data_IF_162986066647
#
_entry.id   IF_162986066647
#
_cell.length_a   1.000
_cell.length_b   1.000
_cell.length_c   1.000
_cell.angle_alpha   90.00
_cell.angle_beta   90.00
_cell.angle_gamma   90.00
#
_symmetry.space_group_name_H-M   'P 1'
#
loop_
_entity.id
_entity.type
_entity.pdbx_description
1 polymer ?
#
# COMPACT_ATOMS: atom_id res chain seq x y z
N UNK A 1 8.87 -11.79 -10.03
CA UNK A 1 7.98 -11.39 -8.95
C UNK A 1 7.06 -9.89 -9.15
N UNK A 2 8.24 -8.75 -8.28
CA UNK A 2 7.73 -7.59 -7.96
C UNK A 2 6.97 -6.85 -9.30
N UNK A 3 7.70 -7.11 -10.42
CA UNK A 3 6.81 -6.64 -11.98
C UNK A 3 4.95 -6.78 -12.24
N UNK A 4 4.99 -8.66 -11.85
CA UNK A 4 4.03 -9.49 -12.26
C UNK A 4 3.05 -8.84 -10.74
N UNK A 5 3.22 -8.40 -9.74
CA UNK A 5 2.81 -7.50 -8.93
C UNK A 5 2.22 -6.41 -9.36
N UNK A 6 3.57 -5.76 -9.52
CA UNK A 6 2.98 -4.36 -10.23
C UNK A 6 1.72 -3.99 -11.27
N UNK A 7 2.25 -5.07 -11.67
CA UNK A 7 0.88 -4.84 -13.20
C UNK A 7 -0.16 -5.74 -12.67
N UNK A 8 -0.18 -6.10 -11.66
CA UNK A 8 -1.77 -6.91 -10.81
C UNK A 8 -1.89 -5.18 -10.28
N UNK A 9 -1.30 -4.60 -9.85
CA UNK A 9 -1.62 -3.79 -8.74
C UNK A 9 -2.23 -2.67 -9.96
N UNK A 10 -1.74 -2.24 -10.89
CA UNK A 10 -2.30 -1.28 -11.89
C UNK A 10 -3.54 -2.10 -12.64
N UNK A 11 -3.85 -3.13 -12.18
CA UNK A 11 -5.35 -3.44 -13.01
C UNK A 11 -6.17 -2.70 -12.00
N UNK A 12 -6.17 -3.14 -10.32
CA UNK A 12 -6.84 -3.08 -9.45
C UNK A 12 -7.26 -1.18 -9.79
N UNK A 13 -6.19 -0.76 -9.49
CA UNK A 13 -5.99 1.10 -9.67
C UNK A 13 -7.02 1.56 -10.72
N UNK A 14 -7.48 0.64 -12.17
CA UNK A 14 -7.73 1.51 -13.35
C UNK A 14 -9.29 1.13 -12.99
N UNK A 15 -9.92 0.04 -12.35
CA UNK A 15 -11.18 0.06 -11.71
C UNK A 15 -11.91 0.88 -11.21
N UNK A 16 -11.43 1.76 -10.64
CA UNK A 16 -12.33 2.56 -9.29
C UNK A 16 -12.53 3.58 -10.84
N UNK A 17 -12.16 3.73 -12.03
CA UNK A 17 -12.96 4.50 -13.24
C UNK A 17 -14.28 5.48 -13.05
N UNK A 18 -15.01 5.94 -12.53
CA UNK A 18 -16.62 5.83 -12.08
C UNK A 18 -16.73 5.74 -10.88
N UNK A 19 -15.50 5.50 -9.90
CA UNK A 19 -16.29 5.21 -8.07
C UNK A 19 -15.39 7.03 -7.84
N UNK A 20 -15.82 7.61 -8.07
CA UNK A 20 -15.45 9.07 -7.26
C UNK A 20 -15.36 8.69 -6.08
N UNK A 21 -15.89 7.94 -4.87
CA UNK A 21 -15.35 8.28 -3.38
C UNK A 21 -14.36 7.39 -3.14
N UNK A 22 -13.54 6.58 -3.96
CA UNK A 22 -12.50 5.65 -4.14
C UNK A 22 -11.20 6.28 -5.18
N UNK A 23 -11.51 6.95 -6.04
CA UNK A 23 -10.46 7.04 -7.47
C UNK A 23 -9.17 8.18 -6.15
N UNK A 24 -9.67 8.82 -5.14
CA UNK A 24 -8.38 9.29 -4.46
C UNK A 24 -7.47 8.37 -3.99
N UNK A 25 -7.77 7.37 -3.51
CA UNK A 25 -7.52 6.01 -2.74
C UNK A 25 -6.46 5.41 -3.92
N UNK A 26 -6.82 5.17 -5.02
CA UNK A 26 -6.79 4.23 -6.48
C UNK A 26 -4.75 5.45 -6.64
N UNK A 27 -4.85 7.00 -6.33
CA UNK A 27 -3.90 7.33 -7.06
C UNK A 27 -2.81 7.21 -5.53
N UNK A 28 -3.40 7.45 -4.69
CA UNK A 28 -3.12 7.42 -3.51
C UNK A 28 -2.03 5.97 -3.37
N UNK A 29 -2.43 4.78 -3.86
CA UNK A 29 -1.88 3.85 -4.16
C UNK A 29 -1.00 3.50 -5.85
N UNK A 30 -0.77 4.11 -6.34
CA UNK A 30 -0.46 4.44 -7.46
C UNK A 30 1.00 4.90 -7.01
N UNK A 31 1.06 6.10 -6.75
CA UNK A 31 1.84 6.89 -6.09
C UNK A 31 2.44 6.47 -4.98
N UNK A 32 2.32 5.44 -4.06
CA UNK A 32 2.74 4.62 -3.11
C UNK A 32 3.96 3.23 -4.16
N UNK A 33 3.11 2.57 -5.12
CA UNK A 33 4.02 1.80 -5.68
C UNK A 33 4.91 2.39 -6.55
N UNK A 34 4.70 3.32 -6.87
CA UNK A 34 6.36 4.41 -7.70
C UNK A 34 7.26 4.92 -6.76
N UNK A 35 7.07 5.01 -5.70
CA UNK A 35 7.53 5.26 -4.49
C UNK A 35 8.30 4.13 -4.04
N UNK A 36 7.48 2.84 -3.79
CA UNK A 36 8.24 1.37 -3.68
C UNK A 36 8.92 1.34 -4.83
N UNK A 37 8.73 1.00 -5.92
CA UNK A 37 9.39 0.78 -6.93
C UNK A 37 10.87 1.73 -7.06
N UNK A 38 11.24 3.06 -7.06
CA UNK A 38 11.77 3.83 -6.91
C UNK A 38 12.66 3.31 -5.62
N UNK A 39 12.59 3.56 -4.14
CA UNK A 39 13.23 2.87 -3.50
C UNK A 39 14.01 1.29 -3.65
N UNK A 40 13.20 0.59 -3.90
CA UNK A 40 13.77 -0.54 -4.78
C UNK A 40 14.81 -0.53 -5.51
N UNK A 41 14.68 -0.02 -6.53
CA UNK A 41 16.05 0.47 -7.62
C UNK A 41 17.10 0.70 -6.68
N UNK A 42 16.69 1.84 -5.73
CA UNK A 42 17.89 2.68 -4.89
C UNK A 42 18.76 1.51 -4.19
N UNK A 43 17.81 1.47 -3.40
CA UNK A 43 18.58 -0.06 -2.03
C UNK A 43 18.90 -1.21 -2.94
N UNK A 44 19.13 -1.24 -4.23
CA UNK A 44 20.30 -2.47 -5.15
C UNK A 44 21.26 -1.20 -5.84
N UNK A 45 21.44 -0.30 -5.58
CA UNK A 45 22.83 0.44 -6.39
C UNK A 45 24.22 0.13 -5.79
N UNK A 46 24.83 -0.11 -6.47
CA UNK A 46 26.18 -0.52 -5.85
C UNK A 46 26.47 -2.26 -5.81
N UNK A 47 27.49 -2.42 -5.57
CA UNK A 47 27.97 -3.81 -5.58
C UNK A 47 28.53 -3.98 -3.70
N UNK A 48 27.34 -3.41 -2.97
CA UNK A 48 27.61 -3.75 -1.19
C UNK A 48 26.02 -4.25 -1.00
N UNK A 49 26.30 -5.93 -1.18
CA UNK A 49 24.67 -6.14 0.02
C UNK A 49 24.22 -5.82 1.44
N UNK A 50 26.14 -5.46 2.20
CA UNK A 50 25.60 -5.25 3.08
C UNK A 50 24.46 -4.36 3.78
N UNK A 51 25.18 -3.29 2.95
CA UNK A 51 24.05 -1.63 2.95
C UNK A 51 23.06 -1.97 2.21
N UNK A 52 22.75 -2.64 1.82
CA UNK A 52 20.88 -3.13 0.81
C UNK A 52 20.37 -3.73 2.23
N UNK A 53 20.83 -4.74 2.96
CA UNK A 53 20.36 -5.41 3.95
C UNK A 53 20.29 -4.71 5.11
N UNK A 54 20.78 -3.72 5.45
CA UNK A 54 20.73 -2.39 7.14
C UNK A 54 19.39 -2.41 6.82
N UNK A 55 19.09 -2.43 5.78
CA UNK A 55 17.70 -0.93 5.65
C UNK A 55 16.49 -2.64 4.97
N UNK A 56 16.46 -4.06 5.15
CA UNK A 56 15.78 -4.84 4.88
C UNK A 56 14.85 -4.82 5.76
N UNK A 57 14.09 -4.44 6.80
CA UNK A 57 13.04 -4.59 7.47
C UNK A 57 12.65 -3.29 7.05
N UNK A 58 12.97 -2.18 7.32
CA UNK A 58 11.63 -0.72 7.00
C UNK A 58 11.58 -1.01 5.56
N UNK A 59 12.08 -1.49 4.44
CA UNK A 59 11.93 -1.79 2.90
C UNK A 59 10.40 -3.07 3.07
N UNK A 60 10.46 -4.25 4.04
CA UNK A 60 9.64 -5.09 4.19
C UNK A 60 8.50 -4.41 5.02
N UNK A 61 8.48 -3.79 5.54
CA UNK A 61 7.16 -2.55 6.04
C UNK A 61 6.55 -1.97 5.37
N UNK A 62 7.19 -1.41 4.56
CA UNK A 62 6.83 -0.41 3.61
C UNK A 62 6.39 -1.14 2.04
N UNK A 63 6.47 -2.48 1.94
CA UNK A 63 6.16 -3.29 0.69
C UNK A 63 4.91 -4.02 1.89
N UNK A 64 4.79 -4.35 2.50
CA UNK A 64 3.73 -5.07 3.08
C UNK A 64 2.54 -4.06 2.69
N UNK A 65 3.21 -2.90 3.53
CA UNK A 65 1.84 -1.64 3.53
C UNK A 65 1.26 -1.30 2.38
N UNK A 66 1.86 -1.00 1.16
CA UNK A 66 1.37 -1.34 -0.29
C UNK A 66 0.58 -2.28 -0.77
N UNK A 67 1.24 -3.83 -0.31
CA UNK A 67 0.08 -4.72 -0.44
C UNK A 67 -1.01 -4.37 -0.05
N UNK A 68 -1.12 -4.34 1.03
CA UNK A 68 -2.13 -4.23 2.20
C UNK A 68 -3.47 -3.05 1.61
N UNK A 69 -2.73 -1.67 1.27
CA UNK A 69 -3.29 -0.60 0.37
C UNK A 69 -4.08 -1.18 -0.85
N UNK A 70 -3.12 -2.26 -1.62
CA UNK A 70 -4.13 -2.41 -2.60
C UNK A 70 -5.32 -3.50 -2.35
N UNK A 71 -5.12 -4.47 -1.44
CA UNK A 71 -6.11 -5.26 -0.48
C UNK A 71 -7.32 -4.57 -0.33
N UNK A 72 -7.21 -3.50 0.25
CA UNK A 72 -8.31 -2.75 1.10
C UNK A 72 -8.89 -1.96 -0.56
N UNK A 73 -8.12 -2.33 -1.56
CA UNK A 73 -8.97 -0.89 -2.69
C UNK A 73 -9.71 -1.66 -3.05
N UNK A 74 -9.31 -3.30 -3.31
CA UNK A 74 -10.18 -4.50 -3.82
C UNK A 74 -11.43 -4.68 -3.25
N UNK A 75 -11.29 -4.58 -2.09
CA UNK A 75 -12.45 -5.26 -1.13
C UNK A 75 -13.33 -3.67 -0.95
N UNK A 76 -12.62 -2.61 -0.86
CA UNK A 76 -13.62 -1.33 -0.91
C UNK A 76 -14.56 -1.51 -2.25
N UNK A 77 -13.62 -1.39 -3.62
CA UNK A 77 -14.71 -1.92 -4.66
C UNK A 77 -15.27 -2.80 -4.61
N UNK A 78 -15.30 -4.07 -4.11
CA UNK A 78 -15.91 -4.95 -4.20
C UNK A 78 -17.35 -4.57 -3.01
N UNK A 79 -16.85 -3.87 -2.01
CA UNK A 79 -17.97 -3.47 -0.97
C UNK A 79 -18.99 -2.31 -1.42
N UNK A 80 -18.36 -1.25 -2.27
CA UNK A 80 -19.32 -0.49 -2.92
C UNK A 80 -20.02 -0.54 -3.84
N UNK A 81 -19.48 -1.58 -4.81
CA UNK A 81 -20.65 -2.36 -6.31
C UNK A 81 -21.61 -3.03 -5.14
N UNK A 82 -21.53 -3.45 -4.23
CA UNK A 82 -22.60 -4.25 -3.74
C UNK A 82 -23.52 -2.67 -3.09
N UNK A 83 -23.16 -2.44 -2.06
CA UNK A 83 -23.81 -1.05 -1.87
C UNK A 83 -24.67 -0.22 -3.05
N UNK A 84 -24.36 -0.34 -4.55
CA UNK A 84 -25.07 0.00 -5.28
C UNK A 84 -25.73 -0.93 -5.86
N UNK A 85 -25.74 -1.75 -6.07
CA UNK A 85 -26.78 -2.77 -6.30
C UNK A 85 -27.90 -3.33 -5.55
N UNK A 86 -27.36 -2.51 -3.79
CA UNK A 86 -28.81 -2.53 -2.99
C UNK A 86 -29.78 -1.55 -3.11
N UNK A 87 -28.92 -0.65 -3.81
CA UNK A 87 -30.25 0.52 -3.76
C UNK A 87 -30.68 0.96 -5.48
N UNK A 88 -30.32 -0.08 -6.05
CA UNK A 88 -30.99 -0.12 -7.32
C UNK A 88 -32.33 -1.14 -7.33
N UNK A 89 -32.78 -1.20 -6.24
CA UNK A 89 -34.15 -2.25 -5.87
C UNK A 89 -33.29 -3.75 -5.57
N UNK A 90 -32.35 -4.08 -5.48
CA UNK A 90 -31.90 -5.18 -5.01
C UNK A 90 -32.32 -5.81 -3.41
N UNK A 91 -32.43 -6.86 -2.83
CA UNK A 91 -33.08 -7.18 -2.01
C UNK A 91 -31.77 -7.07 -1.10
N UNK A 92 -31.65 -5.89 -0.03
CA UNK A 92 -30.80 -5.82 0.84
C UNK A 92 -30.86 -5.63 2.89
N UNK A 93 -30.35 -7.03 3.25
CA UNK A 93 -30.67 -6.86 4.50
C UNK A 93 -29.45 -5.53 5.20
N UNK A 94 -30.32 -4.92 6.04
CA UNK A 94 -29.68 -3.35 6.76
C UNK A 94 -28.47 -3.82 7.28
N UNK A 95 -28.23 -5.13 8.13
CA UNK A 95 -27.07 -5.56 8.62
C UNK A 95 -25.67 -5.67 7.76
N UNK A 96 -26.15 -6.30 6.10
CA UNK A 96 -25.44 -6.00 5.78
C UNK A 96 -24.70 -5.22 4.83
N UNK A 97 -25.69 -3.82 4.65
CA UNK A 97 -25.56 -2.82 4.22
C UNK A 97 -24.48 -1.86 5.32
N UNK A 98 -24.64 -2.12 6.70
CA UNK A 98 -23.48 -1.42 7.82
C UNK A 98 -22.69 -1.95 7.98
N UNK A 99 -22.16 -3.26 7.40
CA UNK A 99 -21.07 -4.15 7.48
C UNK A 99 -20.08 -3.99 6.11
N UNK A 100 -20.71 -3.09 5.05
CA UNK A 100 -20.23 -2.76 4.05
C UNK A 100 -19.48 -1.45 4.21
N UNK A 101 -20.24 -0.82 4.29
CA UNK A 101 -20.24 0.64 5.11
C UNK A 101 -18.70 0.82 6.12
N UNK A 102 -18.73 -0.48 6.68
CA UNK A 102 -17.64 -0.71 7.92
C UNK A 102 -16.35 -1.03 7.29
N UNK A 103 -16.11 -1.84 5.79
CA UNK A 103 -15.39 -2.26 4.59
C UNK A 103 -14.67 -0.39 4.17
N UNK A 104 -15.79 0.39 3.74
CA UNK A 104 -15.37 1.09 3.31
C UNK A 104 -14.64 1.95 4.31
N UNK A 105 -15.11 2.44 5.85
CA UNK A 105 -14.26 3.05 6.77
C UNK A 105 -12.87 2.48 6.93
N UNK A 106 -12.55 1.19 7.01
CA UNK A 106 -11.08 0.57 7.52
C UNK A 106 -10.32 0.92 6.14
N UNK A 107 -11.05 0.99 4.79
CA UNK A 107 -10.07 0.88 3.89
C UNK A 107 -9.60 2.85 4.49
N UNK A 108 -10.72 3.69 3.80
CA UNK A 108 -10.64 4.90 4.32
C UNK A 108 -9.38 5.32 5.36
N UNK A 109 -9.21 4.46 6.29
CA UNK A 109 -8.78 4.25 7.92
C UNK A 109 -7.20 3.89 7.55
N UNK A 110 -7.04 2.88 6.35
CA UNK A 110 -5.56 2.70 5.69
C UNK A 110 -5.02 3.24 5.26
N UNK A 111 -5.82 4.04 4.19
CA UNK A 111 -5.15 4.90 3.03
C UNK A 111 -4.28 6.63 3.71
N UNK A 112 -5.69 6.77 5.12
CA UNK A 112 -5.47 8.09 5.89
C UNK A 112 -4.10 7.85 6.46
N UNK A 113 -3.98 6.97 7.11
CA UNK A 113 -3.44 6.80 8.59
C UNK A 113 -2.29 5.51 8.37
N UNK A 114 -2.56 4.92 7.55
CA UNK A 114 -1.21 3.59 7.92
C UNK A 114 0.12 3.85 6.39
N UNK A 115 -0.87 4.06 4.97
CA UNK A 115 -0.30 4.17 3.88
C UNK A 115 0.54 5.67 4.25
N UNK A 116 0.51 6.60 4.45
CA UNK A 116 1.78 7.95 4.67
C UNK A 116 2.81 7.10 5.53
N UNK A 117 2.69 6.10 6.25
CA UNK A 117 4.07 6.10 7.08
C UNK A 117 5.18 5.14 6.30
N UNK A 118 4.66 4.74 4.91
CA UNK A 118 5.61 4.13 3.79
C UNK A 118 6.97 5.11 3.78
N UNK A 119 6.33 6.28 3.55
CA UNK A 119 7.43 7.27 3.27
C UNK A 119 8.68 7.22 4.13
N UNK A 120 8.67 7.37 4.92
CA UNK A 120 9.24 7.44 6.33
C UNK A 120 10.71 5.92 6.27
N UNK A 121 10.33 5.13 6.06
CA UNK A 121 10.45 3.91 5.93
C UNK A 121 11.19 3.68 4.72
N UNK A 122 10.66 4.28 3.99
CA UNK A 122 11.15 4.57 2.31
C UNK A 122 12.41 4.82 2.01
N UNK A 123 12.51 5.90 2.78
CA UNK A 123 13.53 7.29 2.80
C UNK A 123 15.08 6.68 3.27
N UNK A 124 15.01 5.82 4.45
CA UNK A 124 16.20 4.70 4.70
C UNK A 124 16.35 4.28 3.76
N UNK A 125 15.54 3.45 3.64
CA UNK A 125 16.11 2.58 2.41
C UNK A 125 16.49 2.95 0.82
N UNK A 126 15.82 4.10 0.57
CA UNK A 126 16.67 5.15 -0.91
C UNK A 126 18.02 5.78 -0.18
N UNK A 127 17.92 6.02 0.94
CA UNK A 127 19.66 6.67 1.22
C UNK A 127 20.66 5.74 1.50
N UNK A 128 20.02 4.43 2.13
CA UNK A 128 21.35 3.18 2.07
C UNK A 128 21.77 3.48 3.48
N UNK A 129 20.85 3.84 4.28
CA UNK A 129 21.42 4.39 5.74
C UNK A 129 22.62 3.32 6.30
N UNK A 130 23.88 4.12 6.65
CA UNK A 130 24.46 2.59 7.64
C UNK A 130 24.77 2.82 9.05
N UNK A 131 23.78 3.63 9.50
CA UNK A 131 23.48 4.09 10.71
C UNK A 131 23.39 2.44 11.90
N UNK A 132 22.49 1.33 11.03
CA UNK A 132 22.87 0.08 11.81
C UNK A 132 23.94 -0.96 11.66
N UNK A 133 24.44 -0.24 10.26
CA UNK A 133 25.85 -0.88 9.97
C UNK A 133 27.02 -0.18 10.46
N UNK A 134 27.05 0.99 11.55
CA UNK A 134 28.12 1.23 11.56
C UNK A 134 28.16 1.54 12.86
N UNK A 135 27.02 0.54 13.77
CA UNK A 135 27.16 0.33 15.70
C UNK A 135 28.16 -0.75 15.55
N UNK A 136 28.77 -0.61 16.64
CA UNK A 136 29.71 -1.67 17.12
C UNK A 136 28.99 -2.21 18.25
N UNK A 137 29.32 -3.60 18.81
CA UNK A 137 28.83 -3.83 19.96
C UNK A 137 29.41 -3.44 21.30
N UNK A 138 30.45 -3.14 21.35
CA UNK A 138 31.22 -2.41 22.61
C UNK A 138 30.74 -0.57 22.94
N UNK A 139 29.47 -0.36 22.02
CA UNK A 139 28.77 0.73 22.53
C UNK A 139 27.43 0.47 22.93
N UNK A 140 27.32 -1.12 23.36
CA UNK A 140 26.02 -1.29 24.50
C UNK A 140 26.39 -2.41 25.68
#
# INVERSE_FOLDING_TARGET
GFQLLADRIAGTIERPKGVEALAGHAAALEAALEHLGAATRAAWQGDDPQRSLANATPYLQAFGHVVLAWIWLDVALCAQARLDEAAGGGASDASNAAFLRGKLAACAYFFRYELPRIGAWLKVVETQDDTCLTMTDDWF
#
